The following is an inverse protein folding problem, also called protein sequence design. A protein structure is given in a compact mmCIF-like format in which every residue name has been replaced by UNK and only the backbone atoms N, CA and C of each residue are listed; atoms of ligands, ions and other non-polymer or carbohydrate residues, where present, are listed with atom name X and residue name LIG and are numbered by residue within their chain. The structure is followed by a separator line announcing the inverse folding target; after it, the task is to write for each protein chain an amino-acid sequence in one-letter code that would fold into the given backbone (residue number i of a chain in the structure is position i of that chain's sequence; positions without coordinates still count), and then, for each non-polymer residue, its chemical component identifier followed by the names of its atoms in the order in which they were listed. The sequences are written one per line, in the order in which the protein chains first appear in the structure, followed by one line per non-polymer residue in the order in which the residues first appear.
data_IF_273778634523
#
_entry.id   IF_273778634523
#
_cell.length_a   1.000
_cell.length_b   1.000
_cell.length_c   1.000
_cell.angle_alpha   90.00
_cell.angle_beta   90.00
_cell.angle_gamma   90.00
#
_symmetry.space_group_name_H-M   'P 1'
#
loop_
_entity.id
_entity.type
_entity.pdbx_description
1 polymer ?
#
# COMPACT_ATOMS: atom_id res chain seq x y z
N UNK A 1 6.15 12.89 2.42
CA UNK A 1 7.47 12.18 2.59
C UNK A 1 7.25 11.32 3.39
N UNK A 2 7.46 9.95 3.38
CA UNK A 2 8.19 8.84 4.01
C UNK A 2 8.56 7.91 3.41
N UNK A 3 8.04 6.52 3.87
CA UNK A 3 8.78 5.07 3.84
C UNK A 3 7.39 4.22 3.59
N UNK A 4 7.73 3.65 1.98
CA UNK A 4 6.36 2.64 1.55
C UNK A 4 6.60 1.08 2.19
N UNK A 5 5.94 0.73 3.21
CA UNK A 5 5.67 -0.82 3.25
C UNK A 5 4.79 -1.73 3.18
N UNK A 6 5.25 -2.83 2.13
CA UNK A 6 4.36 -3.67 2.02
C UNK A 6 3.71 -4.70 3.39
N UNK A 7 4.25 -4.35 4.63
CA UNK A 7 3.94 -4.91 5.40
C UNK A 7 4.16 -4.61 6.56
N UNK A 8 3.76 -4.85 7.92
CA UNK A 8 3.49 -4.59 8.98
C UNK A 8 5.19 -4.66 9.78
N UNK A 9 5.79 -5.59 9.57
CA UNK A 9 7.16 -5.89 9.73
C UNK A 9 7.81 -7.57 9.18
N UNK A 10 9.04 -7.60 9.11
CA UNK A 10 9.58 -8.61 8.19
C UNK A 10 8.85 -9.80 8.44
N UNK A 11 8.51 -10.03 9.75
CA UNK A 11 7.96 -11.46 9.77
C UNK A 11 6.28 -11.72 9.37
N UNK A 12 5.60 -10.60 9.14
CA UNK A 12 4.81 -10.45 8.84
C UNK A 12 4.48 -10.71 7.48
N UNK A 13 2.80 -11.04 6.76
CA UNK A 13 3.04 -11.13 5.20
C UNK A 13 2.53 -9.95 4.96
N UNK A 14 2.39 -9.82 3.58
CA UNK A 14 2.26 -8.68 2.68
C UNK A 14 0.58 -8.46 2.68
N UNK A 15 0.20 -6.66 2.99
CA UNK A 15 -1.04 -6.73 2.87
C UNK A 15 -1.73 -7.68 1.60
N UNK A 16 -1.28 -7.14 0.51
CA UNK A 16 -2.16 -6.91 -0.36
C UNK A 16 -0.73 -7.36 -2.00
N UNK A 17 -1.38 -8.16 -2.76
CA UNK A 17 -0.50 -8.49 -3.77
C UNK A 17 -1.14 -8.14 -5.48
N UNK A 18 -0.24 -8.18 -6.51
CA UNK A 18 -0.75 -8.16 -8.10
C UNK A 18 -2.04 -8.96 -8.19
N UNK A 19 -3.45 -9.18 -8.23
CA UNK A 19 -4.53 -9.96 -8.15
C UNK A 19 -5.69 -10.21 -7.60
N UNK A 20 -5.13 -9.11 -6.45
CA UNK A 20 -5.90 -9.50 -4.94
C UNK A 20 -7.09 -8.24 -4.96
N UNK A 21 -8.35 -8.37 -4.64
CA UNK A 21 -9.15 -7.72 -4.77
C UNK A 21 -9.27 -6.81 -3.11
N UNK A 22 -9.74 -5.72 -3.41
CA UNK A 22 -9.46 -4.64 -2.08
C UNK A 22 -10.77 -3.56 -2.41
N UNK A 23 -11.40 -3.43 -1.35
CA UNK A 23 -12.41 -2.52 -0.85
C UNK A 23 -12.34 -1.62 0.03
N UNK A 24 -13.02 -0.65 -0.09
CA UNK A 24 -13.04 0.29 1.02
C UNK A 24 -13.07 -0.03 2.44
N UNK A 25 -11.60 0.41 2.86
CA UNK A 25 -11.05 0.11 4.28
C UNK A 25 -10.60 -0.97 4.53
N UNK A 26 -10.20 -2.04 3.51
CA UNK A 26 -8.74 -2.48 3.40
C UNK A 26 -6.89 -2.03 3.50
N UNK A 27 -6.69 -2.47 4.19
CA UNK A 27 -4.93 -1.98 4.82
C UNK A 27 -4.74 -2.72 3.44
N UNK A 28 -3.61 -1.33 2.67
CA UNK A 28 -2.97 -2.25 1.27
C UNK A 28 -1.56 -1.93 1.74
N UNK A 29 -1.11 -0.91 2.59
CA UNK A 29 0.16 -0.61 2.59
C UNK A 29 0.42 0.07 3.97
N UNK A 30 1.61 0.15 4.44
CA UNK A 30 2.15 1.26 5.96
C UNK A 30 2.47 2.27 4.92
N UNK A 31 2.78 3.64 5.17
CA UNK A 31 3.91 4.86 5.27
C UNK A 31 4.71 5.21 6.19
N UNK A 32 5.82 4.82 6.54
CA UNK A 32 6.65 5.30 8.14
C UNK A 32 6.83 6.62 7.58
N UNK A 33 6.35 8.22 8.46
CA UNK A 33 6.98 9.04 8.52
C UNK A 33 7.43 9.62 10.36
N UNK A 34 8.52 10.03 10.33
CA UNK A 34 8.79 10.77 11.71
C UNK A 34 8.54 9.76 13.05
N UNK A 35 8.85 8.48 12.84
CA UNK A 35 8.65 7.11 13.45
C UNK A 35 7.07 7.05 13.58
N UNK A 36 6.20 7.48 12.83
CA UNK A 36 5.20 6.64 13.29
C UNK A 36 4.49 6.45 11.40
N UNK A 37 3.94 4.99 12.31
CA UNK A 37 3.79 3.82 11.11
C UNK A 37 2.24 4.06 10.81
N UNK A 38 1.54 4.89 9.56
CA UNK A 38 0.40 4.75 9.38
C UNK A 38 0.20 3.97 8.40
N UNK A 39 -1.12 2.90 9.15
CA UNK A 39 -1.87 2.16 8.06
C UNK A 39 -2.47 2.65 6.66
N UNK A 40 -2.18 2.49 5.78
CA UNK A 40 -3.23 2.90 4.62
C UNK A 40 -4.20 2.60 4.21
N UNK A 41 -5.54 2.51 4.10
CA UNK A 41 -6.24 2.05 3.51
C UNK A 41 -7.18 2.33 2.33
N UNK A 42 -7.43 1.23 1.27
CA UNK A 42 -8.00 1.63 0.06
C UNK A 42 -9.47 2.32 0.21
N UNK A 43 -9.66 3.61 -0.86
CA UNK A 43 -10.58 3.89 -0.67
C UNK A 43 -11.25 3.76 -1.96
N UNK A 44 -11.44 2.95 -2.71
CA UNK A 44 -11.96 2.26 -3.56
C UNK A 44 -12.02 0.50 -3.84
N UNK A 45 -13.56 0.09 -4.47
CA UNK A 45 -13.15 -1.27 -4.96
C UNK A 45 -12.60 -1.64 -6.06
N UNK A 46 -12.02 -2.87 -6.26
CA UNK A 46 -11.14 -3.11 -7.10
C UNK A 46 -10.37 -4.06 -7.05
N UNK A 47 -9.66 -4.79 -8.15
CA UNK A 47 -8.36 -5.72 -8.44
C UNK A 47 -7.23 -4.96 -8.43
N UNK A 48 -6.23 -5.18 -7.75
CA UNK A 48 -4.46 -4.63 -7.63
C UNK A 48 -4.32 -5.36 -8.93
N UNK A 49 -3.85 -4.45 -9.91
CA UNK A 49 -3.06 -4.80 -11.11
C UNK A 49 -1.81 -4.50 -11.06
N UNK A 50 -1.00 -3.84 -10.89
CA UNK A 50 0.85 -3.36 -10.42
C UNK A 50 0.41 -2.34 -9.06
N UNK A 51 1.29 -2.63 -8.83
CA UNK A 51 2.20 -1.99 -6.93
C UNK A 51 3.71 -1.80 -8.07
N UNK A 52 3.35 0.09 -8.21
CA UNK A 52 3.80 1.58 -8.22
C UNK A 52 5.42 1.39 -7.65
N UNK A 53 5.10 1.11 -6.43
CA UNK A 53 6.30 1.34 -5.49
C UNK A 53 7.09 0.06 -4.80
N UNK A 54 7.81 -0.01 -4.48
CA UNK A 54 8.94 -0.90 -3.95
C UNK A 54 9.22 -1.22 -2.57
N UNK A 55 9.19 -1.79 -2.03
CA UNK A 55 8.85 -2.12 -0.70
C UNK A 55 10.57 -1.55 0.22
N UNK A 56 10.18 -0.72 1.02
CA UNK A 56 10.93 -0.14 1.75
C UNK A 56 11.28 1.32 1.24
N UNK A 57 11.24 1.71 0.21
CA UNK A 57 11.55 2.59 -0.68
C UNK A 57 10.82 4.14 -0.47
N UNK A 58 11.47 5.37 -0.72
CA UNK A 58 10.71 6.43 -0.05
C UNK A 58 10.23 7.32 -1.56
N UNK A 59 8.43 7.49 -0.93
CA UNK A 59 7.67 8.24 -1.27
C UNK A 59 7.15 9.64 -1.29
N UNK A 60 6.78 10.30 -2.16
CA UNK A 60 6.09 11.75 -1.59
C UNK A 60 5.02 11.70 -1.92
N UNK A 61 4.92 12.82 -1.17
CA UNK A 61 2.89 13.14 -1.48
C UNK A 61 2.17 13.43 -2.85
N UNK A 62 1.55 12.37 -3.07
CA UNK A 62 0.45 12.40 -4.44
C UNK A 62 1.38 11.15 -5.02
N UNK A 63 2.25 10.79 -4.81
CA UNK A 63 3.13 9.68 -5.58
C UNK A 63 1.66 8.44 -5.22
N UNK A 64 1.67 8.06 -6.86
CA UNK A 64 0.67 6.84 -6.83
C UNK A 64 1.25 5.36 -6.71
N UNK A 65 0.73 4.60 -5.70
CA UNK A 65 1.46 3.61 -4.87
C UNK A 65 1.07 2.04 -5.75
N UNK A 66 -0.23 2.11 -6.36
CA UNK A 66 -1.24 0.36 -6.68
C UNK A 66 -1.88 1.42 -7.84
N UNK A 67 -2.30 0.99 -8.70
CA UNK A 67 -3.11 0.55 -10.31
C UNK A 67 -3.89 -0.44 -9.80
N UNK A 68 -4.92 -0.01 -9.62
CA UNK A 68 -6.26 -0.82 -9.64
C UNK A 68 -7.32 -0.86 -10.45
N UNK A 69 -7.97 -1.87 -10.91
CA UNK A 69 -9.01 -2.03 -12.20
C UNK A 69 -10.36 -1.68 -11.40
N UNK A 70 -11.26 -1.03 -11.76
CA UNK A 70 -12.43 -0.75 -10.47
C UNK A 70 -13.24 -2.01 -10.93
N UNK A 71 -13.96 -2.49 -10.32
CA UNK A 71 -15.04 -3.48 -10.37
C UNK A 71 -16.25 -3.23 -11.35
#
# INVERSE_FOLDING_TARGET
IGTFYRRASPDKPIFVEVGDEVTPGKVVCIIEAMKLFNEIESEVSGKIVKILADDASPVEYDQPLFLVEPN
#
